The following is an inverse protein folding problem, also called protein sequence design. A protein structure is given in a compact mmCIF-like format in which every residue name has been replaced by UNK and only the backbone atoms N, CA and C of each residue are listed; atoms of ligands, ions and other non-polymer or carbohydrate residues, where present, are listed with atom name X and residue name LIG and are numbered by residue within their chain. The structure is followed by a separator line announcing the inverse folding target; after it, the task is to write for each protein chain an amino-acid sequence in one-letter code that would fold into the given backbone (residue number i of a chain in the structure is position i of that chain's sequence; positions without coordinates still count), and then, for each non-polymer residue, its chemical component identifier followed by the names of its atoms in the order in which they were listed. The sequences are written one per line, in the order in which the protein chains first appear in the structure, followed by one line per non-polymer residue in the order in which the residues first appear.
data_IF_298733406576
#
_entry.id   IF_298733406576
#
_cell.length_a   1.000
_cell.length_b   1.000
_cell.length_c   1.000
_cell.angle_alpha   90.00
_cell.angle_beta   90.00
_cell.angle_gamma   90.00
#
_symmetry.space_group_name_H-M   'P 1'
#
loop_
_entity.id
_entity.type
_entity.pdbx_description
1 polymer ?
#
# COMPACT_ATOMS: atom_id res chain seq x y z
N UNK A 1 33.45 -32.26 30.68
CA UNK A 1 34.33 -33.31 29.80
C UNK A 1 33.29 -34.54 28.88
N UNK A 2 33.18 -33.56 27.56
CA UNK A 2 32.35 -34.07 26.78
C UNK A 2 32.91 -35.61 26.27
N UNK A 3 31.94 -36.55 26.37
CA UNK A 3 32.90 -37.76 26.10
C UNK A 3 32.93 -38.06 24.67
N UNK A 4 34.39 -37.60 24.32
CA UNK A 4 34.81 -38.12 22.21
C UNK A 4 34.41 -39.94 21.98
N UNK A 5 33.13 -39.72 21.47
CA UNK A 5 32.27 -40.85 21.19
C UNK A 5 33.51 -41.40 20.16
N UNK A 6 34.60 -42.09 20.35
CA UNK A 6 35.44 -42.72 18.99
C UNK A 6 34.99 -43.52 18.33
N UNK A 7 34.11 -42.56 17.31
CA UNK A 7 33.37 -43.24 15.79
C UNK A 7 34.61 -43.93 15.04
N UNK A 8 35.76 -44.89 15.64
CA UNK A 8 36.48 -44.98 14.20
C UNK A 8 36.27 -46.88 14.33
N UNK A 9 35.42 -47.41 15.05
CA UNK A 9 35.19 -48.93 15.51
C UNK A 9 33.95 -49.19 15.30
N UNK A 10 33.57 -49.00 14.05
CA UNK A 10 32.51 -49.28 12.76
C UNK A 10 32.50 -48.77 11.94
N UNK A 11 32.96 -48.48 10.70
CA UNK A 11 33.28 -48.39 9.67
C UNK A 11 32.83 -49.52 8.23
N UNK A 12 31.17 -49.60 8.31
CA UNK A 12 31.12 -50.62 7.59
C UNK A 12 31.01 -49.89 5.66
N UNK A 13 31.35 -51.07 5.55
CA UNK A 13 31.84 -50.85 3.65
C UNK A 13 30.77 -51.02 3.08
N UNK A 14 29.79 -50.23 1.65
CA UNK A 14 28.71 -50.47 1.07
C UNK A 14 29.67 -51.57 -0.01
N UNK A 15 28.48 -52.46 -0.39
CA UNK A 15 29.76 -53.47 -1.60
C UNK A 15 30.27 -52.73 -2.79
N UNK A 16 29.94 -51.28 -2.85
CA UNK A 16 30.66 -50.92 -3.78
C UNK A 16 31.94 -49.72 -2.85
N UNK A 17 32.47 -50.34 -2.20
CA UNK A 17 33.91 -50.07 -1.56
C UNK A 17 33.82 -48.41 -0.97
N UNK A 18 32.51 -47.71 -0.71
CA UNK A 18 32.30 -46.36 0.19
C UNK A 18 31.82 -46.68 1.41
N UNK A 19 31.58 -46.12 2.50
CA UNK A 19 32.21 -46.04 3.86
C UNK A 19 30.40 -45.57 3.77
N UNK A 20 29.57 -46.51 4.68
CA UNK A 20 28.16 -46.21 4.95
C UNK A 20 27.80 -45.14 5.69
N UNK A 21 27.34 -44.09 5.35
CA UNK A 21 26.48 -43.06 6.10
C UNK A 21 25.38 -43.65 6.96
N UNK A 22 25.63 -43.44 8.71
CA UNK A 22 24.72 -43.49 9.74
C UNK A 22 23.42 -43.19 9.51
N UNK A 23 22.35 -43.30 9.28
CA UNK A 23 21.34 -42.58 9.10
C UNK A 23 20.53 -42.32 10.85
N UNK A 24 20.88 -43.19 11.65
CA UNK A 24 20.45 -43.07 12.89
C UNK A 24 20.79 -41.88 13.58
N UNK A 25 21.46 -41.34 13.70
CA UNK A 25 22.34 -39.97 14.07
C UNK A 25 21.09 -38.45 13.79
N UNK A 26 20.57 -37.84 14.67
CA UNK A 26 19.98 -37.37 14.68
C UNK A 26 19.90 -35.29 14.72
N UNK A 27 21.12 -35.05 15.14
CA UNK A 27 21.50 -33.84 15.32
C UNK A 27 22.53 -33.42 14.36
N UNK A 28 22.39 -32.13 13.63
CA UNK A 28 23.30 -32.15 12.22
C UNK A 28 24.95 -31.94 12.82
N UNK A 29 24.72 -31.46 13.86
CA UNK A 29 26.00 -31.45 14.32
C UNK A 29 27.01 -32.66 14.91
N UNK A 30 26.75 -33.72 15.04
CA UNK A 30 27.24 -35.27 15.32
C UNK A 30 26.82 -35.41 13.38
N UNK A 31 26.21 -35.28 12.85
CA UNK A 31 26.21 -35.96 11.17
C UNK A 31 27.49 -34.83 11.15
N UNK A 32 28.10 -33.88 10.93
CA UNK A 32 28.91 -33.06 10.18
C UNK A 32 30.13 -33.31 10.72
N UNK A 33 30.01 -33.99 11.72
CA UNK A 33 31.72 -34.99 12.75
C UNK A 33 31.77 -35.91 11.89
N UNK A 34 30.93 -36.93 11.61
CA UNK A 34 31.07 -38.57 10.91
C UNK A 34 31.11 -38.18 9.77
N UNK A 35 30.65 -37.28 8.87
CA UNK A 35 30.71 -36.82 7.16
C UNK A 35 32.65 -36.31 7.56
N UNK A 36 33.03 -35.50 8.07
CA UNK A 36 34.39 -35.27 8.70
C UNK A 36 35.68 -36.39 8.79
N UNK A 37 34.75 -37.51 9.38
CA UNK A 37 35.81 -38.83 9.69
C UNK A 37 35.33 -39.27 8.38
N UNK A 38 34.79 -39.43 7.50
CA UNK A 38 34.16 -39.88 6.38
C UNK A 38 35.49 -39.28 5.02
N UNK A 39 35.52 -37.86 5.30
CA UNK A 39 36.11 -37.67 4.24
C UNK A 39 37.79 -38.01 4.42
N UNK A 40 38.22 -37.70 5.33
CA UNK A 40 39.69 -37.95 5.96
C UNK A 40 40.15 -39.47 5.87
N UNK A 41 39.23 -40.45 5.77
CA UNK A 41 39.67 -41.87 5.66
C UNK A 41 39.90 -42.08 4.26
N UNK A 42 38.72 -41.45 3.61
CA UNK A 42 38.64 -42.21 1.70
C UNK A 42 39.68 -41.05 1.31
N UNK A 43 40.32 -42.36 -0.15
CA UNK A 43 41.36 -41.49 -1.23
C UNK A 43 40.44 -40.72 -1.90
N UNK A 44 41.02 -39.73 -2.16
CA UNK A 44 40.48 -38.60 -3.07
C UNK A 44 40.43 -39.56 -4.28
N UNK A 45 40.65 -40.35 -4.98
CA UNK A 45 40.25 -40.87 -6.79
C UNK A 45 39.12 -41.50 -6.04
N UNK A 46 37.98 -41.71 -5.00
CA UNK A 46 37.00 -42.17 -4.47
C UNK A 46 36.22 -41.48 -4.69
N UNK A 47 36.57 -39.96 -3.94
CA UNK A 47 35.40 -38.99 -3.99
C UNK A 47 34.61 -38.35 -4.90
N UNK A 48 33.88 -39.48 -5.40
CA UNK A 48 32.88 -39.01 -6.66
C UNK A 48 32.21 -38.03 -6.19
N UNK A 49 31.69 -37.08 -7.50
CA UNK A 49 30.59 -35.84 -6.82
C UNK A 49 29.31 -36.37 -6.61
N UNK A 50 28.76 -37.89 -7.08
CA UNK A 50 27.89 -38.30 -6.63
C UNK A 50 27.43 -39.07 -5.04
N UNK A 51 28.98 -39.18 -4.67
CA UNK A 51 29.56 -39.14 -2.70
C UNK A 51 28.92 -37.91 -2.66
N UNK A 52 29.63 -37.30 -3.13
CA UNK A 52 29.76 -35.68 -2.54
C UNK A 52 28.12 -35.45 -1.79
N UNK A 53 27.58 -35.43 -3.27
CA UNK A 53 26.42 -34.76 -2.90
C UNK A 53 25.53 -35.65 -2.10
N UNK A 54 25.60 -36.81 -1.90
CA UNK A 54 25.05 -38.02 -1.14
C UNK A 54 24.96 -37.36 0.54
N UNK A 55 26.27 -37.14 0.52
CA UNK A 55 27.06 -36.42 1.94
C UNK A 55 26.50 -34.92 2.41
N UNK A 56 26.35 -34.30 1.55
CA UNK A 56 25.21 -32.99 1.15
C UNK A 56 24.19 -33.38 1.73
N UNK A 57 23.63 -34.28 1.12
CA UNK A 57 21.73 -34.54 1.42
C UNK A 57 21.74 -35.08 2.30
N UNK A 58 22.73 -36.03 3.25
CA UNK A 58 22.71 -36.64 4.55
C UNK A 58 22.80 -35.15 5.23
N UNK A 59 23.21 -34.02 5.02
CA UNK A 59 23.43 -32.85 6.07
C UNK A 59 22.06 -32.33 6.42
N UNK A 60 21.83 -32.28 4.94
CA UNK A 60 20.60 -30.86 5.05
C UNK A 60 19.08 -32.05 5.75
N UNK A 61 19.08 -33.30 5.35
CA UNK A 61 18.39 -33.66 6.15
C UNK A 61 17.98 -33.43 7.59
N UNK A 62 18.98 -33.87 8.14
CA UNK A 62 18.74 -33.10 10.11
C UNK A 62 18.70 -32.06 9.95
N UNK A 63 18.75 -30.87 8.94
CA UNK A 63 18.43 -29.39 9.25
C UNK A 63 17.62 -29.41 9.00
N UNK A 64 16.67 -29.83 8.28
CA UNK A 64 15.13 -29.71 8.05
C UNK A 64 14.48 -29.99 9.05
N UNK A 65 14.83 -31.66 9.80
CA UNK A 65 14.36 -31.62 11.32
C UNK A 65 13.92 -30.55 12.19
N UNK A 66 15.52 -29.98 12.29
CA UNK A 66 15.75 -28.79 13.18
C UNK A 66 14.59 -27.32 13.05
N UNK A 67 14.11 -26.89 11.37
CA UNK A 67 14.01 -26.44 10.46
C UNK A 67 12.19 -26.50 11.10
N UNK A 68 11.97 -27.91 11.08
CA UNK A 68 10.34 -27.99 11.63
C UNK A 68 10.38 -27.61 12.93
N UNK A 69 10.80 -27.64 14.16
CA UNK A 69 10.72 -27.28 15.68
C UNK A 69 10.52 -25.61 15.25
N UNK A 70 10.92 -25.18 14.44
CA UNK A 70 11.63 -23.66 13.96
C UNK A 70 10.32 -23.58 12.69
N UNK A 71 9.05 -23.45 13.39
CA UNK A 71 7.85 -23.26 12.10
C UNK A 71 7.89 -21.89 12.18
N UNK A 72 9.17 -21.25 11.38
CA UNK A 72 9.11 -19.68 11.07
C UNK A 72 7.56 -18.69 11.24
N UNK A 73 6.93 -19.45 11.20
CA UNK A 73 4.98 -18.38 11.94
C UNK A 73 4.08 -19.80 11.63
N UNK A 74 3.67 -19.95 13.14
CA UNK A 74 2.54 -20.31 13.52
C UNK A 74 1.53 -19.46 13.12
N UNK A 75 0.64 -20.00 12.31
CA UNK A 75 -0.55 -19.67 12.14
C UNK A 75 -0.95 -18.36 13.04
N UNK A 76 -1.14 -18.61 15.06
CA UNK A 76 -1.62 -18.20 15.68
C UNK A 76 -0.88 -17.41 15.76
N UNK A 77 0.20 -16.68 15.75
CA UNK A 77 1.93 -15.84 15.87
C UNK A 77 1.12 -14.69 14.70
N UNK A 78 0.40 -15.13 13.53
CA UNK A 78 -0.37 -13.62 12.65
C UNK A 78 -1.11 -13.24 13.32
N UNK A 79 -1.91 -14.30 14.18
CA UNK A 79 -3.59 -13.51 14.85
C UNK A 79 -3.09 -12.95 16.11
N UNK A 80 -2.29 -13.04 16.83
CA UNK A 80 -1.38 -12.34 18.42
C UNK A 80 -0.51 -11.67 18.30
N UNK A 81 0.58 -11.55 17.43
CA UNK A 81 1.31 -10.91 17.21
C UNK A 81 1.23 -9.34 16.26
N UNK A 82 0.49 -9.46 15.05
CA UNK A 82 -0.33 -8.43 14.96
C UNK A 82 -1.29 -7.79 15.84
N UNK A 83 -1.61 -8.44 16.42
CA UNK A 83 -2.74 -7.89 17.49
C UNK A 83 -2.15 -6.98 18.89
N UNK A 84 -0.49 -7.72 18.89
CA UNK A 84 0.05 -7.32 20.27
C UNK A 84 1.44 -6.10 20.06
N UNK A 85 1.49 -6.12 18.14
CA UNK A 85 2.25 -4.38 17.84
C UNK A 85 1.37 -3.26 17.85
N UNK A 86 0.47 -3.31 18.23
CA UNK A 86 -0.81 -2.03 18.50
C UNK A 86 -0.48 -1.60 19.25
N UNK A 87 0.32 -0.16 19.29
CA UNK A 87 0.19 0.71 20.80
C UNK A 87 -0.99 1.40 20.11
N UNK A 88 -1.77 1.97 20.41
CA UNK A 88 -2.74 3.38 20.02
C UNK A 88 -2.14 4.54 20.33
N UNK A 89 -2.41 5.36 19.22
CA UNK A 89 -1.61 6.63 19.10
C UNK A 89 -1.91 7.63 20.42
N UNK A 90 -2.68 7.55 21.06
CA UNK A 90 -3.15 8.46 22.20
C UNK A 90 -2.46 7.73 23.46
N UNK A 91 -2.08 6.34 23.01
CA UNK A 91 -1.34 5.41 24.21
C UNK A 91 0.23 5.80 24.30
N UNK A 92 0.58 6.52 22.95
CA UNK A 92 1.89 6.70 22.20
C UNK A 92 1.96 8.19 22.36
N UNK A 93 0.90 9.05 22.84
CA UNK A 93 0.78 10.43 22.96
C UNK A 93 0.93 10.57 24.64
N UNK A 94 0.06 9.99 25.23
CA UNK A 94 0.08 9.87 26.52
C UNK A 94 1.93 9.62 27.01
N UNK A 95 2.41 8.72 26.46
CA UNK A 95 3.95 8.53 26.61
C UNK A 95 5.02 9.34 26.06
N UNK A 96 4.58 10.82 25.81
CA UNK A 96 5.14 11.58 24.95
C UNK A 96 4.97 12.72 25.73
N UNK A 97 3.52 12.98 26.35
CA UNK A 97 3.17 14.09 26.99
C UNK A 97 4.14 13.85 28.89
N UNK A 98 4.27 12.69 29.24
CA UNK A 98 5.25 12.05 30.58
C UNK A 98 6.43 12.20 30.08
N UNK A 99 7.18 13.12 29.29
CA UNK A 99 8.33 13.35 29.28
C UNK A 99 8.64 14.91 28.75
N UNK A 100 7.69 15.97 28.68
CA UNK A 100 7.66 16.75 28.57
C UNK A 100 8.05 17.33 29.92
N UNK A 101 7.81 16.91 30.80
CA UNK A 101 8.50 17.35 32.50
C UNK A 101 9.42 17.59 33.20
N UNK A 102 10.59 17.37 31.81
CA UNK A 102 12.16 16.91 32.63
C UNK A 102 13.01 18.41 31.81
N UNK A 103 13.24 18.29 30.23
CA UNK A 103 13.72 19.28 29.58
C UNK A 103 13.18 19.81 28.67
N UNK A 104 12.91 21.27 28.24
CA UNK A 104 11.85 22.00 28.06
C UNK A 104 12.55 22.70 26.30
N UNK A 105 12.60 21.76 25.30
CA UNK A 105 12.98 22.30 24.00
C UNK A 105 11.78 21.86 23.15
N UNK A 106 10.80 23.35 22.50
CA UNK A 106 9.88 23.30 21.72
C UNK A 106 9.96 22.75 20.12
N UNK A 107 9.44 22.04 19.85
CA UNK A 107 9.22 21.82 18.40
C UNK A 107 9.45 20.30 17.78
N UNK A 108 10.00 19.33 18.46
CA UNK A 108 9.75 17.67 18.00
C UNK A 108 8.84 17.21 18.15
N UNK A 109 7.79 17.22 19.36
CA UNK A 109 7.15 16.57 19.78
C UNK A 109 6.12 16.78 18.46
N UNK A 110 5.35 18.05 18.02
CA UNK A 110 4.53 18.53 17.15
C UNK A 110 4.78 17.72 15.71
N UNK A 111 6.15 17.67 15.64
CA UNK A 111 6.52 16.99 14.05
C UNK A 111 6.59 15.83 14.34
N UNK A 112 6.52 14.82 15.45
CA UNK A 112 6.00 13.15 15.33
C UNK A 112 5.14 12.92 15.28
N UNK A 113 3.29 13.57 15.66
CA UNK A 113 2.33 13.35 15.94
C UNK A 113 2.41 13.50 13.98
N UNK A 114 2.49 14.63 13.63
CA UNK A 114 2.69 14.97 12.36
C UNK A 114 2.42 13.99 11.47
N UNK A 115 4.01 13.48 11.98
CA UNK A 115 4.05 12.02 10.98
C UNK A 115 3.45 10.63 11.18
N UNK A 116 3.19 10.67 12.14
CA UNK A 116 2.49 9.83 12.44
C UNK A 116 0.51 9.81 11.96
N UNK A 117 0.62 10.97 12.04
CA UNK A 117 -1.03 11.18 11.33
C UNK A 117 -0.83 11.31 9.69
N UNK A 118 0.40 11.43 8.97
CA UNK A 118 0.66 11.44 7.61
C UNK A 118 0.86 10.10 6.70
N UNK A 119 1.19 8.73 7.79
CA UNK A 119 1.81 7.58 7.40
C UNK A 119 0.16 6.60 7.46
N UNK A 120 -0.31 6.41 7.08
CA UNK A 120 -1.41 5.09 6.96
C UNK A 120 -1.33 3.94 6.98
N UNK A 121 -0.40 3.94 8.39
CA UNK A 121 -0.14 2.72 9.01
C UNK A 121 -1.09 1.87 9.58
N UNK A 122 -1.19 0.29 8.41
CA UNK A 122 -2.22 -0.16 8.68
C UNK A 122 -2.68 -0.95 10.40
N UNK A 123 -1.50 -0.67 10.71
CA UNK A 123 -1.29 -1.30 12.54
C UNK A 123 -1.97 -0.33 13.29
N UNK A 124 -2.06 0.87 13.11
CA UNK A 124 -2.70 2.19 13.80
C UNK A 124 -4.31 2.22 14.52
N UNK A 125 -4.71 1.26 15.37
CA UNK A 125 -5.84 1.22 15.86
C UNK A 125 -6.53 2.55 16.66
N UNK A 126 -7.49 3.42 16.41
CA UNK A 126 -7.80 4.89 16.79
C UNK A 126 -8.88 4.68 17.94
N UNK A 127 -7.74 3.94 18.90
CA UNK A 127 -8.85 3.66 20.12
C UNK A 127 -8.01 3.80 21.03
N UNK A 128 -8.32 4.79 22.29
CA UNK A 128 -7.80 4.31 23.48
C UNK A 128 -7.56 3.40 24.33
N UNK A 129 -6.86 3.32 24.51
CA UNK A 129 -6.22 1.88 25.98
C UNK A 129 -7.19 2.17 27.11
N UNK A 130 -8.23 1.93 27.24
CA UNK A 130 -9.61 2.12 28.42
C UNK A 130 -8.45 1.02 29.97
N UNK A 131 -8.47 1.32 30.63
CA UNK A 131 -8.29 0.52 31.82
C UNK A 131 -9.41 0.07 33.06
N UNK A 132 -9.71 -0.40 33.25
CA UNK A 132 -11.05 -0.53 34.08
C UNK A 132 -10.08 -0.13 35.50
N UNK A 133 -10.92 1.24 36.21
CA UNK A 133 -10.18 1.66 37.63
C UNK A 133 -10.66 1.14 38.57
N UNK A 134 -10.40 1.63 40.00
CA UNK A 134 -11.51 1.03 41.07
C UNK A 134 -12.49 1.80 41.08
N UNK A 135 -12.66 3.11 40.46
CA UNK A 135 -13.98 4.05 40.67
C UNK A 135 -15.24 3.51 39.35
N UNK A 136 -14.22 2.81 38.42
CA UNK A 136 -15.40 1.80 37.34
C UNK A 136 -16.04 0.89 38.39
N UNK A 137 -15.52 0.49 39.01
CA UNK A 137 -15.90 -0.89 40.20
C UNK A 137 -17.15 -0.20 40.88
N UNK A 138 -16.94 1.14 41.64
CA UNK A 138 -17.87 1.57 42.28
C UNK A 138 -18.91 2.38 41.27
N UNK A 139 -19.01 2.66 40.39
CA UNK A 139 -19.78 3.76 39.86
C UNK A 139 -20.70 2.78 38.67
N UNK A 140 -20.20 1.41 38.47
CA UNK A 140 -21.03 0.08 37.50
C UNK A 140 -21.16 -0.86 38.20
N UNK A 141 -22.47 -1.20 39.10
CA UNK A 141 -22.81 -2.10 39.81
C UNK A 141 -22.15 -3.58 39.03
N UNK A 142 -22.98 -3.44 37.55
CA UNK A 142 -22.86 -4.91 36.83
C UNK A 142 -21.35 -5.50 36.41
N UNK A 143 -20.39 -4.00 36.54
CA UNK A 143 -18.93 -4.33 35.98
C UNK A 143 -18.06 -4.89 37.65
N UNK A 144 -18.79 -4.54 38.14
CA UNK A 144 -18.81 -4.99 39.97
C UNK A 144 -18.60 -6.57 39.94
N UNK A 145 -19.79 -6.98 39.41
CA UNK A 145 -20.42 -8.37 39.74
C UNK A 145 -19.28 -8.96 38.74
N UNK A 146 -19.17 -8.86 37.04
CA UNK A 146 -18.13 -9.45 36.41
C UNK A 146 -16.89 -9.41 36.99
N UNK A 147 -16.51 -8.47 37.48
CA UNK A 147 -15.12 -8.38 38.19
C UNK A 147 -14.65 -9.44 39.37
N UNK A 148 -15.81 -9.81 40.25
CA UNK A 148 -15.86 -10.70 41.03
C UNK A 148 -15.77 -12.27 40.54
N UNK A 149 -16.65 -12.54 39.56
CA UNK A 149 -16.83 -13.98 38.94
C UNK A 149 -14.92 -14.35 37.93
N UNK A 150 -14.80 -12.93 37.41
CA UNK A 150 -13.22 -13.26 37.13
C UNK A 150 -12.55 -13.85 37.91
N UNK A 151 -12.62 -12.92 39.07
CA UNK A 151 -11.72 -13.33 40.51
C UNK A 151 -12.08 -14.40 40.69
N UNK A 152 -12.91 -15.01 41.20
CA UNK A 152 -13.41 -16.40 41.18
C UNK A 152 -13.27 -17.40 40.21
N UNK A 153 -12.93 -17.38 39.00
CA UNK A 153 -12.58 -18.10 38.11
C UNK A 153 -11.02 -17.94 38.05
N UNK A 154 -10.48 -16.94 38.30
CA UNK A 154 -8.92 -17.11 38.08
C UNK A 154 -8.71 -18.00 39.52
N UNK A 155 -8.99 -17.52 41.06
CA UNK A 155 -8.26 -17.95 41.83
C UNK A 155 -9.03 -19.31 42.70
N UNK A 156 -10.12 -20.06 42.09
CA UNK A 156 -11.07 -21.39 42.46
C UNK A 156 -10.53 -21.90 41.60
N UNK A 157 -10.77 -21.88 40.34
CA UNK A 157 -11.18 -22.74 39.17
C UNK A 157 -10.27 -23.10 38.06
N UNK A 158 -9.50 -21.95 37.43
CA UNK A 158 -8.32 -22.34 36.84
C UNK A 158 -7.02 -23.06 37.50
N UNK A 159 -6.81 -23.15 38.78
CA UNK A 159 -6.17 -23.85 39.65
C UNK A 159 -5.62 -25.19 39.19
N UNK A 160 -7.58 -25.38 39.86
CA UNK A 160 -8.14 -27.07 39.77
C UNK A 160 -8.23 -27.52 38.35
N UNK A 161 -8.13 -27.12 37.26
CA UNK A 161 -8.36 -27.38 36.11
C UNK A 161 -7.57 -27.91 35.50
N UNK A 162 -7.44 -28.95 34.63
CA UNK A 162 -6.71 -30.36 33.48
C UNK A 162 -7.38 -30.08 32.50
N UNK A 163 -6.21 -29.95 31.78
CA UNK A 163 -6.32 -30.34 30.02
C UNK A 163 -7.08 -29.74 29.68
N UNK A 164 -8.50 -30.28 28.79
CA UNK A 164 -9.08 -29.21 27.76
C UNK A 164 -10.15 -28.47 28.97
N UNK A 165 -10.58 -29.04 30.15
CA UNK A 165 -10.96 -27.65 30.87
C UNK A 165 -10.21 -26.43 31.20
N UNK A 166 -9.15 -26.43 31.66
CA UNK A 166 -8.26 -25.82 31.38
C UNK A 166 -8.14 -24.24 30.74
N UNK A 167 -8.28 -25.28 29.05
CA UNK A 167 -8.43 -24.34 28.03
C UNK A 167 -9.93 -23.57 27.90
N UNK A 168 -10.76 -24.22 28.26
CA UNK A 168 -12.58 -23.69 28.28
C UNK A 168 -12.59 -22.23 29.41
N UNK A 169 -11.87 -22.57 30.75
CA UNK A 169 -12.19 -21.81 31.92
C UNK A 169 -11.12 -20.62 31.49
N UNK A 170 -10.08 -20.93 30.76
CA UNK A 170 -8.95 -19.32 30.23
C UNK A 170 -10.05 -18.67 29.45
N UNK A 171 -10.70 -19.48 28.31
CA UNK A 171 -11.48 -18.67 27.26
C UNK A 171 -12.23 -18.02 27.84
N UNK A 172 -13.66 -18.38 28.36
CA UNK A 172 -14.33 -17.70 29.73
C UNK A 172 -13.79 -16.70 30.02
N UNK A 173 -12.71 -16.85 31.01
CA UNK A 173 -11.87 -15.78 31.67
C UNK A 173 -11.84 -14.68 30.46
N UNK A 174 -11.49 -15.07 29.13
CA UNK A 174 -10.80 -13.67 28.07
C UNK A 174 -12.05 -13.43 27.84
N UNK A 175 -12.67 -14.26 27.62
CA UNK A 175 -14.74 -13.31 27.25
C UNK A 175 -15.22 -12.52 27.81
N UNK A 176 -15.10 -12.81 29.71
CA UNK A 176 -15.56 -12.02 30.45
C UNK A 176 -15.04 -10.70 30.80
N UNK A 177 -13.88 -10.62 30.59
CA UNK A 177 -12.84 -9.63 30.48
C UNK A 177 -13.19 -8.60 29.16
N UNK A 178 -13.53 -9.26 28.04
CA UNK A 178 -13.87 -8.31 26.55
C UNK A 178 -15.57 -7.81 27.33
N UNK A 179 -16.21 -8.49 27.80
CA UNK A 179 -17.82 -7.86 28.32
C UNK A 179 -17.64 -7.47 28.99
N UNK A 180 -16.51 -6.69 29.90
CA UNK A 180 -16.34 -6.27 30.73
C UNK A 180 -15.82 -4.64 30.37
N UNK A 181 -15.07 -4.41 29.27
CA UNK A 181 -15.06 -3.62 28.71
C UNK A 181 -15.47 -3.28 27.54
N UNK A 182 -16.35 -3.65 27.20
CA UNK A 182 -17.78 -3.71 26.05
C UNK A 182 -18.89 -2.57 27.07
N UNK A 183 -19.20 -3.54 28.22
CA UNK A 183 -19.83 -2.34 29.57
C UNK A 183 -19.22 -0.96 29.95
N UNK A 184 -18.28 -0.71 30.19
CA UNK A 184 -17.42 0.50 30.24
C UNK A 184 -17.97 0.92 29.54
N UNK A 185 -17.26 0.90 28.30
CA UNK A 185 -17.05 1.72 26.69
C UNK A 185 -18.89 2.26 26.51
N UNK A 186 -19.98 1.41 27.11
CA UNK A 186 -21.29 1.82 26.95
C UNK A 186 -21.72 2.35 28.21
N UNK A 187 -21.27 2.67 29.60
CA UNK A 187 -21.89 3.43 30.60
C UNK A 187 -21.00 5.22 30.22
N UNK A 188 -19.70 4.78 29.96
CA UNK A 188 -19.19 6.16 29.85
C UNK A 188 -18.42 6.86 28.25
N UNK A 189 -18.84 6.10 27.65
CA UNK A 189 -18.94 6.36 25.84
C UNK A 189 -17.33 6.54 26.07
N UNK A 190 -17.10 5.48 24.92
CA UNK A 190 -15.38 5.96 24.31
C UNK A 190 -15.30 7.53 23.54
N UNK A 191 -14.13 8.71 24.45
CA UNK A 191 -13.79 9.21 23.80
C UNK A 191 -13.37 9.43 22.00
N UNK A 192 -13.82 9.39 20.87
CA UNK A 192 -13.43 8.66 19.60
C UNK A 192 -12.64 10.22 19.16
N UNK A 193 -11.70 10.41 18.70
CA UNK A 193 -10.76 11.60 17.94
C UNK A 193 -11.59 11.38 16.44
N UNK A 194 -13.04 12.63 16.69
CA UNK A 194 -12.73 13.12 15.47
C UNK A 194 -11.92 13.79 14.56
N UNK A 195 -11.00 12.98 13.32
CA UNK A 195 -10.65 13.53 12.33
C UNK A 195 -10.81 15.16 12.17
N UNK A 196 -10.47 16.14 12.64
CA UNK A 196 -10.58 17.33 12.12
C UNK A 196 -9.97 17.03 10.14
N UNK A 197 -11.33 16.94 9.92
CA UNK A 197 -11.28 16.99 8.62
C UNK A 197 -11.30 18.79 8.36
N UNK A 198 -10.28 19.57 8.03
CA UNK A 198 -9.68 20.43 7.37
C UNK A 198 -11.08 20.25 6.31
N UNK A 199 -11.36 20.80 6.26
CA UNK A 199 -12.42 21.35 5.01
C UNK A 199 -11.46 21.94 3.94
N UNK A 200 -11.90 20.57 2.86
CA UNK A 200 -11.10 20.99 1.34
C UNK A 200 -11.41 22.13 0.71
N UNK A 201 -12.22 22.33 1.39
CA UNK A 201 -13.32 23.60 0.30
C UNK A 201 -12.73 24.88 0.07
N UNK A 202 -11.44 25.15 1.11
CA UNK A 202 -10.88 27.08 0.43
C UNK A 202 -9.01 25.94 0.09
N UNK A 203 -8.79 25.27 -0.69
CA UNK A 203 -7.56 24.97 -1.04
C UNK A 203 -6.67 26.42 -1.66
N UNK A 204 -5.73 26.52 -1.67
CA UNK A 204 -4.99 27.49 -2.45
C UNK A 204 -4.94 26.98 -3.90
N UNK A 205 -5.51 27.28 -5.19
CA UNK A 205 -5.26 26.85 -6.05
C UNK A 205 -4.33 27.70 -6.92
N UNK A 206 -4.15 28.93 -6.31
CA UNK A 206 -2.87 29.54 -7.18
C UNK A 206 -1.93 28.31 -8.72
N UNK A 207 -1.75 28.49 -9.53
CA UNK A 207 -0.97 27.76 -10.55
C UNK A 207 -0.33 28.93 -11.07
N UNK A 208 1.18 28.46 -10.28
CA UNK A 208 2.63 29.59 -11.06
C UNK A 208 2.68 29.06 -12.28
N UNK A 209 2.38 29.01 -13.68
CA UNK A 209 3.03 28.51 -15.14
C UNK A 209 4.16 29.33 -15.70
N UNK A 210 4.70 28.28 -15.54
CA UNK A 210 6.33 28.99 -16.62
C UNK A 210 6.68 27.72 -17.81
N UNK A 211 6.60 28.67 -18.88
CA UNK A 211 6.98 27.99 -20.37
C UNK A 211 8.54 28.27 -20.69
N UNK A 212 9.04 26.94 -20.77
CA UNK A 212 10.18 26.78 -20.72
C UNK A 212 10.64 27.29 -22.64
N UNK A 213 11.67 27.01 -22.37
CA UNK A 213 12.45 27.43 -23.79
C UNK A 213 12.46 26.46 -25.00
N UNK A 214 12.16 24.92 -24.58
CA UNK A 214 11.35 24.64 -25.15
C UNK A 214 9.96 24.24 -26.02
N UNK A 215 9.08 24.93 -25.19
CA UNK A 215 7.78 24.98 -24.98
C UNK A 215 7.29 24.27 -24.66
N UNK A 216 7.87 23.72 -23.32
CA UNK A 216 6.86 22.70 -22.18
C UNK A 216 6.26 23.40 -20.94
N UNK A 217 5.41 23.16 -20.64
CA UNK A 217 4.50 23.68 -19.29
C UNK A 217 5.40 22.95 -18.00
N UNK A 218 5.59 24.46 -17.38
CA UNK A 218 6.05 23.69 -16.05
C UNK A 218 5.10 24.42 -14.86
N UNK A 219 4.55 23.56 -14.32
CA UNK A 219 3.38 23.93 -13.49
C UNK A 219 3.56 24.18 -12.05
N UNK A 220 3.50 25.06 -11.14
CA UNK A 220 4.20 25.11 -9.72
C UNK A 220 2.35 25.26 -9.01
N UNK A 221 2.55 24.04 -8.29
CA UNK A 221 1.15 24.60 -7.97
C UNK A 221 0.68 23.39 -6.64
N UNK A 222 -0.76 23.00 -6.03
CA UNK A 222 -0.48 21.97 -5.20
C UNK A 222 -2.10 21.40 -5.60
N UNK A 223 -2.34 21.88 -6.66
CA UNK A 223 -3.41 21.10 -7.28
C UNK A 223 -3.80 21.69 -8.95
N UNK A 224 -2.93 21.10 -9.90
CA UNK A 224 -4.11 21.42 -11.51
C UNK A 224 -4.20 20.56 -12.25
N UNK A 225 -4.89 21.00 -13.46
CA UNK A 225 -5.30 20.23 -14.37
C UNK A 225 -4.27 20.00 -15.52
N UNK A 226 -3.33 20.52 -15.58
CA UNK A 226 -2.06 20.26 -16.45
C UNK A 226 -1.27 19.67 -15.90
N UNK A 227 -1.18 19.02 -14.30
CA UNK A 227 -0.51 17.69 -14.62
C UNK A 227 -0.83 16.51 -14.73
N UNK A 228 -0.65 15.31 -15.48
CA UNK A 228 -1.78 14.08 -15.26
C UNK A 228 -1.65 13.73 -14.25
N UNK A 229 -0.76 13.63 -13.11
CA UNK A 229 -0.72 12.89 -11.63
C UNK A 229 -1.88 13.50 -10.72
N UNK A 230 -2.42 15.08 -11.13
CA UNK A 230 -3.01 15.52 -10.38
C UNK A 230 -4.84 15.02 -10.63
N UNK A 231 -5.19 15.28 -11.94
CA UNK A 231 -5.58 14.61 -12.66
C UNK A 231 -6.45 12.85 -12.27
N UNK A 232 -5.47 12.50 -12.49
CA UNK A 232 -5.51 10.83 -11.98
C UNK A 232 -5.72 10.84 -10.52
N UNK A 233 -5.14 11.68 -9.88
CA UNK A 233 -5.85 11.65 -8.11
C UNK A 233 -7.31 12.24 -8.01
N UNK A 234 -7.42 13.29 -8.82
CA UNK A 234 -9.17 13.76 -8.94
C UNK A 234 -10.02 12.74 -9.44
N UNK A 235 -9.60 12.01 -10.65
CA UNK A 235 -10.44 10.87 -11.39
C UNK A 235 -10.87 9.84 -9.97
N UNK A 236 -9.83 9.56 -9.52
CA UNK A 236 -9.79 8.49 -8.27
C UNK A 236 -10.60 8.82 -7.21
N UNK A 237 -10.78 10.14 -7.00
CA UNK A 237 -11.34 10.82 -6.07
C UNK A 237 -12.77 11.35 -6.07
N UNK A 238 -13.40 11.14 -7.74
CA UNK A 238 -14.19 11.77 -8.14
C UNK A 238 -15.67 11.90 -7.62
N UNK A 239 -15.65 11.35 -7.12
CA UNK A 239 -17.20 10.91 -6.23
C UNK A 239 -17.39 11.32 -5.19
N UNK A 240 -16.61 11.56 -4.71
CA UNK A 240 -16.39 11.83 -2.89
C UNK A 240 -16.33 13.77 -3.56
N UNK A 241 -15.27 14.03 -4.10
CA UNK A 241 -15.03 15.30 -4.70
C UNK A 241 -16.37 16.01 -5.10
N UNK A 242 -17.29 15.18 -6.04
CA UNK A 242 -18.51 15.70 -6.34
C UNK A 242 -19.44 15.76 -5.30
N UNK A 243 -19.46 15.61 -4.38
CA UNK A 243 -20.64 14.97 -3.28
C UNK A 243 -20.08 16.65 -2.08
N UNK A 244 -19.05 15.96 -1.67
CA UNK A 244 -18.57 17.64 -1.42
C UNK A 244 -18.43 18.64 -1.53
N UNK A 245 -18.69 19.08 -2.97
CA UNK A 245 -18.52 20.19 -3.50
C UNK A 245 -20.07 20.72 -3.94
N UNK A 246 -20.81 19.54 -3.86
CA UNK A 246 -22.21 19.72 -4.50
C UNK A 246 -23.20 20.85 -3.52
N UNK A 247 -23.84 22.04 -4.70
CA UNK A 247 -23.88 23.15 -4.27
C UNK A 247 -23.78 24.40 -3.54
N UNK A 248 -21.69 24.07 -3.26
CA UNK A 248 -21.07 25.32 -3.07
C UNK A 248 -20.40 25.98 -3.92
N UNK A 249 -21.10 26.77 -4.42
CA UNK A 249 -20.52 27.48 -5.82
C UNK A 249 -19.80 28.77 -5.25
N UNK A 250 -19.39 28.96 -4.09
CA UNK A 250 -18.24 29.73 -3.52
C UNK A 250 -16.97 28.84 -3.01
N UNK A 251 -17.16 27.07 -3.55
CA UNK A 251 -15.58 26.59 -3.52
C UNK A 251 -14.96 26.89 -4.89
N UNK A 252 -13.48 26.57 -4.59
CA UNK A 252 -12.66 26.58 -5.65
C UNK A 252 -13.00 25.16 -6.39
N UNK A 253 -13.08 24.09 -5.49
CA UNK A 253 -13.29 22.62 -6.14
C UNK A 253 -15.10 22.30 -6.88
N UNK A 254 -15.74 23.21 -6.75
CA UNK A 254 -16.91 23.07 -7.22
C UNK A 254 -16.17 23.55 -8.77
N UNK A 255 -15.89 24.53 -8.78
CA UNK A 255 -15.64 25.01 -10.44
C UNK A 255 -14.36 24.11 -11.16
N UNK A 256 -13.31 23.84 -10.39
CA UNK A 256 -12.12 22.78 -10.79
C UNK A 256 -12.88 21.72 -11.01
N UNK A 257 -14.27 20.75 -10.59
CA UNK A 257 -14.42 19.88 -10.81
C UNK A 257 -15.38 20.21 -12.00
N UNK A 258 -16.17 21.37 -12.40
CA UNK A 258 -16.89 21.76 -13.64
C UNK A 258 -15.98 21.82 -14.87
N UNK A 259 -13.99 21.98 -14.61
CA UNK A 259 -13.82 22.20 -15.76
C UNK A 259 -12.67 21.50 -16.13
N UNK A 260 -12.79 20.39 -15.22
CA UNK A 260 -12.69 18.60 -15.43
C UNK A 260 -13.38 18.27 -16.09
N UNK A 261 -14.81 18.25 -15.43
CA UNK A 261 -15.88 17.52 -16.57
C UNK A 261 -15.44 18.36 -17.93
N UNK A 262 -15.60 19.32 -18.32
CA UNK A 262 -15.37 20.12 -19.52
C UNK A 262 -14.45 19.40 -19.94
N UNK A 263 -12.79 19.33 -19.77
CA UNK A 263 -12.10 19.39 -20.15
C UNK A 263 -11.51 17.52 -21.09
N UNK A 264 -12.69 16.68 -19.72
CA UNK A 264 -12.32 15.75 -20.26
C UNK A 264 -13.39 14.84 -21.22
N UNK A 265 -14.29 15.97 -21.28
CA UNK A 265 -15.29 15.87 -22.30
C UNK A 265 -14.76 15.87 -24.04
N UNK A 266 -14.42 17.18 -23.82
CA UNK A 266 -13.81 17.96 -24.68
C UNK A 266 -12.57 16.45 -25.65
N UNK A 267 -11.13 16.04 -24.44
CA UNK A 267 -10.19 15.59 -24.60
C UNK A 267 -10.81 14.21 -24.78
N UNK A 268 -11.97 13.37 -24.65
CA UNK A 268 -12.13 12.02 -25.11
C UNK A 268 -12.92 12.03 -26.04
N UNK A 269 -13.36 12.90 -26.39
CA UNK A 269 -14.82 12.55 -27.88
C UNK A 269 -14.15 11.79 -28.94
N UNK A 270 -12.68 12.01 -29.18
CA UNK A 270 -12.12 11.27 -30.13
C UNK A 270 -11.75 10.07 -29.88
N UNK A 271 -12.08 9.52 -28.40
CA UNK A 271 -12.14 8.31 -27.69
C UNK A 271 -13.00 7.81 -26.85
N UNK A 272 -13.74 7.33 -27.97
CA UNK A 272 -15.12 6.64 -27.43
C UNK A 272 -14.94 5.83 -26.17
N UNK A 273 -14.31 5.07 -26.59
CA UNK A 273 -13.91 3.58 -25.81
C UNK A 273 -13.07 3.90 -24.35
N UNK A 274 -12.82 5.34 -24.11
CA UNK A 274 -12.19 5.66 -23.12
C UNK A 274 -12.86 6.64 -22.39
N UNK A 275 -13.67 7.26 -22.94
CA UNK A 275 -15.13 7.31 -22.67
C UNK A 275 -15.96 6.70 -21.55
N UNK A 276 -16.47 5.30 -21.95
CA UNK A 276 -16.85 4.56 -21.79
C UNK A 276 -16.38 3.98 -20.34
N UNK A 277 -15.01 3.45 -20.54
CA UNK A 277 -13.89 3.28 -19.13
C UNK A 277 -14.10 4.12 -18.05
N UNK A 278 -14.10 5.58 -18.35
CA UNK A 278 -14.42 6.20 -17.47
C UNK A 278 -16.06 6.54 -16.55
N UNK A 279 -17.04 6.41 -17.27
CA UNK A 279 -18.24 6.36 -16.77
C UNK A 279 -18.44 5.25 -16.33
N UNK A 280 -17.61 4.38 -17.06
CA UNK A 280 -18.09 3.03 -16.03
C UNK A 280 -17.22 2.78 -14.49
N UNK A 281 -16.30 3.56 -14.61
CA UNK A 281 -15.09 3.81 -13.14
C UNK A 281 -15.80 4.57 -12.24
N UNK A 282 -16.62 5.89 -12.63
CA UNK A 282 -17.50 6.85 -11.88
C UNK A 282 -18.42 6.15 -11.32
N UNK A 283 -19.59 5.14 -12.11
CA UNK A 283 -20.61 4.10 -11.71
C UNK A 283 -20.08 3.08 -10.50
N UNK A 284 -18.48 3.02 -10.36
CA UNK A 284 -18.02 1.85 -9.16
C UNK A 284 -18.25 0.50 -9.75
N UNK A 285 -17.87 0.23 -11.24
CA UNK A 285 -17.92 -1.22 -11.57
C UNK A 285 -16.57 -1.52 -11.67
N UNK A 286 -16.69 -3.27 -11.51
CA UNK A 286 -15.05 -3.74 -10.85
C UNK A 286 -14.91 -3.71 -12.27
N UNK A 287 -13.33 -4.00 -12.64
CA UNK A 287 -12.52 -3.90 -13.66
C UNK A 287 -13.20 -5.20 -14.57
N UNK A 288 -13.48 -6.31 -13.75
CA UNK A 288 -13.69 -7.68 -14.69
C UNK A 288 -15.14 -7.59 -15.67
N UNK A 289 -15.99 -6.43 -14.97
CA UNK A 289 -17.37 -6.22 -15.11
C UNK A 289 -17.54 -4.49 -16.05
N UNK A 290 -16.43 -3.81 -16.06
CA UNK A 290 -15.80 -3.36 -17.42
C UNK A 290 -14.93 -3.91 -18.68
N UNK A 291 -14.44 -4.86 -18.48
CA UNK A 291 -14.12 -5.44 -19.55
C UNK A 291 -15.25 -6.35 -20.27
N UNK A 292 -15.65 -6.97 -19.73
CA UNK A 292 -17.02 -7.57 -20.72
C UNK A 292 -17.83 -6.83 -21.17
N UNK A 293 -17.86 -5.51 -20.41
CA UNK A 293 -18.94 -4.80 -21.38
C UNK A 293 -18.31 -3.89 -22.42
N UNK A 294 -17.22 -3.69 -22.66
CA UNK A 294 -16.04 -3.25 -23.49
C UNK A 294 -16.29 -4.15 -24.80
N UNK A 295 -15.61 -5.54 -23.60
CA UNK A 295 -16.10 -6.96 -24.75
C UNK A 295 -17.47 -6.73 -25.85
N UNK A 296 -18.36 -6.47 -25.32
CA UNK A 296 -19.90 -6.45 -25.94
C UNK A 296 -20.10 -5.29 -26.48
N UNK A 297 -19.50 -4.43 -26.38
CA UNK A 297 -19.75 -2.71 -26.99
C UNK A 297 -18.80 -2.98 -28.65
N UNK A 298 -17.27 -3.24 -28.36
CA UNK A 298 -16.59 -2.97 -28.93
C UNK A 298 -15.89 -3.88 -29.80
N UNK A 299 -16.21 -5.36 -29.15
CA UNK A 299 -15.74 -6.37 -29.85
C UNK A 299 -14.20 -6.54 -29.68
N UNK A 300 -13.35 -5.62 -28.49
CA UNK A 300 -12.18 -5.65 -28.39
C UNK A 300 -11.93 -6.34 -26.72
N UNK A 301 -11.19 -7.34 -26.51
CA UNK A 301 -10.65 -7.85 -25.47
C UNK A 301 -9.59 -7.33 -24.72
N UNK A 302 -9.64 -6.94 -23.71
CA UNK A 302 -8.23 -6.27 -22.82
C UNK A 302 -8.35 -7.27 -21.66
N UNK A 303 -7.27 -6.85 -20.95
CA UNK A 303 -6.62 -7.43 -20.09
C UNK A 303 -7.15 -6.65 -18.61
N UNK A 304 -7.71 -6.98 -17.60
CA UNK A 304 -7.66 -6.01 -16.68
C UNK A 304 -7.00 -5.23 -15.94
N UNK A 305 -5.34 -5.65 -15.94
CA UNK A 305 -4.10 -5.01 -16.24
C UNK A 305 -3.72 -3.79 -16.65
N UNK A 306 -4.78 -3.94 -18.05
CA UNK A 306 -4.33 -2.92 -19.44
C UNK A 306 -5.67 -1.89 -18.96
N UNK A 307 -6.58 -2.00 -18.62
CA UNK A 307 -7.77 -1.17 -18.12
C UNK A 307 -7.27 -0.45 -16.98
N UNK A 308 -6.95 -1.06 -15.98
CA UNK A 308 -6.54 -0.38 -14.79
C UNK A 308 -5.12 0.67 -15.12
N UNK A 309 -4.58 0.37 -16.28
CA UNK A 309 -2.76 1.22 -16.46
C UNK A 309 -3.68 2.41 -17.58
N UNK A 310 -4.83 2.25 -18.65
CA UNK A 310 -5.51 3.12 -19.36
C UNK A 310 -5.73 4.30 -18.26
N UNK A 311 -6.63 3.59 -16.75
CA UNK A 311 -7.51 4.26 -15.76
C UNK A 311 -6.49 5.13 -15.22
N UNK A 312 -5.23 5.22 -14.77
CA UNK A 312 -4.25 5.35 -14.18
C UNK A 312 -3.36 6.72 -15.03
N UNK A 313 -2.90 6.06 -15.93
CA UNK A 313 -1.98 6.98 -16.63
C UNK A 313 -2.27 7.14 -18.05
N UNK A 314 -3.13 6.46 -19.22
CA UNK A 314 -3.61 7.29 -20.31
C UNK A 314 -4.43 8.34 -20.42
N UNK A 315 -5.59 7.94 -19.90
CA UNK A 315 -6.61 8.60 -19.65
C UNK A 315 -6.07 9.86 -19.23
N UNK A 316 -5.65 9.91 -18.04
CA UNK A 316 -5.15 11.64 -17.02
C UNK A 316 -4.01 12.23 -17.81
N UNK A 317 -3.31 11.32 -18.60
CA UNK A 317 -2.34 12.03 -19.51
C UNK A 317 -2.98 12.96 -20.97
N UNK A 318 -4.27 11.93 -21.64
CA UNK A 318 -4.64 12.73 -22.29
C UNK A 318 -5.53 14.13 -21.90
N UNK A 319 -6.45 14.01 -20.87
CA UNK A 319 -7.06 15.28 -20.06
C UNK A 319 -6.06 16.41 -19.73
N UNK A 320 -5.05 16.10 -19.36
CA UNK A 320 -4.19 17.10 -18.93
C UNK A 320 -2.86 17.61 -19.95
N UNK A 321 -3.01 16.93 -21.37
CA UNK A 321 -2.41 17.69 -22.28
C UNK A 321 -3.91 17.99 -23.36
N UNK A 322 -4.78 17.87 -22.93
CA UNK A 322 -6.12 18.77 -23.69
C UNK A 322 -6.27 20.56 -23.25
N UNK A 323 -6.07 20.16 -21.07
CA UNK A 323 -5.82 20.96 -20.61
C UNK A 323 -4.41 22.17 -21.10
N UNK A 324 -3.17 21.70 -21.08
CA UNK A 324 -2.01 22.54 -21.58
C UNK A 324 -2.31 23.44 -23.25
N UNK A 325 -3.28 22.15 -23.68
CA UNK A 325 -3.32 22.80 -25.00
C UNK A 325 -4.04 23.99 -24.95
N UNK A 326 -5.47 24.42 -24.06
CA UNK A 326 -6.45 24.94 -24.27
C UNK A 326 -5.97 26.37 -23.22
N UNK A 327 -4.99 26.22 -22.41
CA UNK A 327 -4.34 26.97 -21.44
C UNK A 327 -3.38 27.71 -22.43
N UNK A 328 -2.52 27.49 -23.34
CA UNK A 328 -1.56 27.96 -24.12
C UNK A 328 -2.15 28.74 -25.23
N UNK A 329 -3.38 28.36 -25.95
CA UNK A 329 -4.51 29.25 -26.55
C UNK A 329 -5.10 30.36 -26.22
N UNK A 330 -5.46 30.25 -24.53
CA UNK A 330 -5.63 31.36 -24.12
C UNK A 330 -3.92 31.97 -23.91
N UNK A 331 -3.78 32.05 -23.14
CA UNK A 331 -2.04 32.91 -22.73
C UNK A 331 -2.22 32.97 -24.37
N UNK A 332 -1.81 32.77 -25.15
CA UNK A 332 -1.10 33.24 -26.43
C UNK A 332 -2.17 34.21 -27.38
N UNK A 333 -3.33 34.85 -27.21
CA UNK A 333 -4.62 35.06 -27.35
C UNK A 333 -4.45 36.19 -26.36
N UNK A 334 -4.89 36.15 -25.16
CA UNK A 334 -5.16 37.09 -23.95
C UNK A 334 -3.95 38.13 -23.58
N UNK A 335 -3.05 37.31 -23.43
CA UNK A 335 -1.45 37.59 -22.68
C UNK A 335 -0.47 38.34 -23.96
N UNK A 336 -0.21 37.10 -24.05
CA UNK A 336 0.63 37.63 -25.24
C UNK A 336 0.53 37.48 -26.61
N UNK A 337 1.14 38.37 -27.71
CA UNK A 337 0.43 37.94 -29.22
C UNK A 337 1.67 36.87 -29.48
N UNK A 338 0.41 35.89 -29.99
CA UNK A 338 0.83 34.68 -30.52
C UNK A 338 1.26 34.47 -32.24
N UNK A 339 2.61 33.88 -32.28
CA UNK A 339 2.07 33.29 -33.69
C UNK A 339 1.33 32.14 -34.21
N UNK A 340 0.46 32.48 -35.48
CA UNK A 340 -0.50 31.59 -35.41
C UNK A 340 -0.11 31.22 -37.13
N UNK A 341 -0.13 29.78 -37.35
CA UNK A 341 -0.15 29.83 -38.57
C UNK A 341 -1.18 28.30 -39.02
N UNK A 342 -1.67 28.56 -40.29
CA UNK A 342 -2.79 27.89 -41.13
C UNK A 342 -2.33 26.52 -41.39
N UNK A 343 -2.94 25.40 -40.91
CA UNK A 343 -2.21 23.49 -41.83
C UNK A 343 -2.88 23.85 -42.98
N UNK A 344 -1.47 23.26 -43.75
CA UNK A 344 -2.29 23.03 -45.11
C UNK A 344 -3.06 21.68 -45.21
N UNK A 345 -3.22 20.78 -44.15
CA UNK A 345 -4.28 19.50 -44.46
C UNK A 345 -5.81 19.93 -44.00
N UNK A 346 -5.45 20.27 -43.18
CA UNK A 346 -6.93 20.45 -42.19
C UNK A 346 -7.37 22.06 -42.18
N UNK A 347 -7.40 23.06 -43.06
CA UNK A 347 -6.68 24.33 -42.90
C UNK A 347 -7.49 25.30 -41.85
N UNK A 348 -7.71 24.62 -40.27
CA UNK A 348 -7.18 25.14 -39.17
C UNK A 348 -6.31 26.08 -38.66
N UNK A 349 -6.67 26.88 -38.71
CA UNK A 349 -5.14 28.12 -37.63
C UNK A 349 -5.30 27.79 -36.26
N UNK A 350 -4.37 27.19 -36.41
CA UNK A 350 -3.14 26.52 -34.76
C UNK A 350 -2.28 27.59 -34.09
N UNK A 351 -1.77 27.94 -33.14
CA UNK A 351 -1.04 28.44 -32.66
C UNK A 351 0.76 27.51 -33.03
N UNK A 352 1.35 28.56 -33.57
CA UNK A 352 2.69 28.06 -33.59
C UNK A 352 3.68 27.43 -32.85
N UNK A 353 3.86 26.42 -32.07
CA UNK A 353 3.87 26.08 -30.67
C UNK A 353 4.01 24.48 -30.72
N UNK A 354 5.19 24.25 -30.42
CA UNK A 354 5.23 22.33 -30.24
C UNK A 354 4.53 21.55 -30.30
N UNK A 355 3.62 22.05 -29.48
CA UNK A 355 2.25 21.25 -28.83
C UNK A 355 1.74 20.93 -29.91
N UNK A 356 1.26 21.42 -31.09
CA UNK A 356 0.37 21.77 -32.07
C UNK A 356 1.02 21.48 -33.54
N UNK A 357 2.40 21.81 -33.67
CA UNK A 357 3.51 21.65 -35.05
C UNK A 357 4.67 20.85 -34.31
N UNK A 358 4.88 20.12 -35.42
CA UNK A 358 5.82 19.50 -35.47
C UNK A 358 7.21 20.53 -35.73
N UNK A 359 8.62 20.64 -35.09
CA UNK A 359 9.38 21.23 -34.96
C UNK A 359 10.37 21.33 -36.76
N UNK A 360 10.98 22.06 -36.95
CA UNK A 360 11.57 21.99 -38.46
C UNK A 360 12.56 23.20 -38.45
N UNK A 361 13.41 22.84 -38.88
CA UNK A 361 14.90 23.61 -38.78
C UNK A 361 15.10 24.53 -40.24
N UNK A 362 14.88 23.54 -41.06
CA UNK A 362 14.65 24.12 -42.67
C UNK A 362 13.48 25.11 -43.08
N UNK A 363 12.41 25.33 -42.23
CA UNK A 363 11.58 26.17 -42.38
C UNK A 363 11.75 27.51 -41.86
N UNK A 364 11.39 28.17 -42.64
CA UNK A 364 11.81 29.74 -42.19
C UNK A 364 11.09 30.20 -40.47
N UNK A 365 9.78 29.50 -40.51
CA UNK A 365 9.27 29.87 -39.01
C UNK A 365 9.11 28.73 -38.18
N UNK A 366 10.53 28.03 -38.57
CA UNK A 366 10.86 26.76 -37.56
C UNK A 366 9.89 25.76 -37.08
N UNK A 367 8.87 25.71 -38.01
CA UNK A 367 7.35 24.43 -37.75
C UNK A 367 7.27 24.21 -38.98
N UNK A 368 6.18 22.86 -39.07
CA UNK A 368 6.01 22.20 -40.45
C UNK A 368 4.53 22.67 -40.66
N UNK A 369 4.42 22.62 -41.97
CA UNK A 369 3.49 23.58 -42.63
C UNK A 369 1.90 22.37 -42.14
N UNK A 370 1.61 21.36 -41.64
CA UNK A 370 1.06 20.36 -41.39
C UNK A 370 1.44 19.94 -39.56
N UNK A 371 -0.08 19.76 -39.21
CA UNK A 371 -0.46 20.14 -37.70
C UNK A 371 -0.01 18.71 -37.56
N UNK A 372 0.37 18.16 -35.91
CA UNK A 372 0.26 17.00 -35.23
C UNK A 372 -0.80 16.09 -35.66
N UNK A 373 -2.35 16.80 -35.06
CA UNK A 373 -2.98 15.89 -35.43
C UNK A 373 -3.43 15.39 -36.98
N UNK A 374 -3.05 16.27 -37.96
CA UNK A 374 -2.92 15.31 -39.27
C UNK A 374 -1.79 14.77 -39.77
N UNK A 375 -1.06 14.75 -38.86
CA UNK A 375 0.24 14.00 -39.14
C UNK A 375 -0.16 12.42 -39.09
N UNK A 376 -0.59 12.48 -37.35
CA UNK A 376 -1.06 11.55 -36.77
C UNK A 376 -2.13 10.54 -37.52
N UNK A 377 -3.02 11.26 -38.46
CA UNK A 377 -4.29 10.29 -38.46
C UNK A 377 -3.35 10.03 -39.89
N UNK A 378 -3.14 8.17 -39.52
CA UNK A 378 -2.60 7.66 -40.97
C UNK A 378 -3.41 7.59 -41.81
N UNK A 379 -2.99 7.70 -43.27
CA UNK A 379 -3.41 7.72 -44.71
C UNK A 379 -4.60 7.11 -44.75
#
# INVERSE_FOLDING_TARGET
MKEDKNYTQALQYAEDGHIKLDYTLKTPEERNELVKIVIENTPPEKLTKRYLTAMADYIIEACEKEIGEHKIIKKSRLNNTIKVRETSLEGLSASFENKYSENGHNNTAEDYVYNLIIENDKNIIMTPKQKITPEDLEEIPDLKELWTEIKRLENQVFPLAKGQQRFSVKKNIIDLYKDAYVLKASFKGAVHYSKPLKSSTNLDIYENIMIDADGGLQVDSNLSLLDPKHVSAMLCKYSKLKQDSYSKFTSDIYYMMLDLDKIATEALKDYPLYEDIVIYKIDGLQNKDIQNKIEEKYNIKYSVEYISSLWRNKIPKLIAEAAQKKWLVWHYTEEETGNWKKCSRCGQIKLAHPKFFSKNKSSKDGYYSICKDCRNKKR
#
